data_IF_262685327293
#
_entry.id   IF_262685327293
#
_cell.length_a   1.000
_cell.length_b   1.000
_cell.length_c   1.000
_cell.angle_alpha   90.00
_cell.angle_beta   90.00
_cell.angle_gamma   90.00
#
_symmetry.space_group_name_H-M   'P 1'
#
loop_
_entity.id
_entity.type
_entity.pdbx_description
1 polymer ?
#
# COMPACT_ATOMS: atom_id res chain seq x y z
N UNK A 1 -0.25 2.28 -3.79
CA UNK A 1 -0.81 3.12 -4.74
C UNK A 1 -0.90 3.89 -5.37
N UNK A 2 -0.25 4.62 -6.49
CA UNK A 2 0.16 6.11 -6.58
C UNK A 2 -0.66 5.85 -8.31
N UNK A 3 -1.37 7.05 -8.30
CA UNK A 3 -2.16 7.67 -9.68
C UNK A 3 -2.94 6.33 -10.52
N UNK A 4 -3.68 5.77 -9.77
CA UNK A 4 -4.62 4.90 -9.59
C UNK A 4 -3.62 3.19 -10.19
N UNK A 5 -2.62 3.47 -9.84
CA UNK A 5 -1.84 1.92 -9.84
C UNK A 5 -1.21 1.29 -8.58
N UNK A 6 -1.23 -0.10 -8.92
CA UNK A 6 -1.02 -0.40 -7.63
C UNK A 6 0.68 -1.06 -7.73
N UNK A 7 1.72 -0.67 -6.56
CA UNK A 7 2.90 -0.88 -6.52
C UNK A 7 2.30 -2.68 -5.77
N UNK A 8 4.00 -3.20 -5.57
CA UNK A 8 4.29 -4.28 -5.36
C UNK A 8 3.67 -4.47 -3.46
N UNK A 9 2.36 -5.79 -3.55
CA UNK A 9 1.58 -5.74 -2.51
C UNK A 9 2.93 -6.08 -1.39
N UNK A 10 2.52 -5.83 0.02
CA UNK A 10 3.58 -5.76 1.24
C UNK A 10 2.67 -6.60 1.76
N UNK A 11 3.43 -7.37 2.42
CA UNK A 11 2.76 -8.10 3.81
C UNK A 11 3.48 -7.68 5.11
N UNK A 12 2.48 -7.89 5.94
CA UNK A 12 2.45 -7.10 7.39
C UNK A 12 2.47 -8.85 8.54
N UNK A 13 3.85 -9.09 9.08
CA UNK A 13 4.05 -10.23 10.09
C UNK A 13 3.85 -9.73 11.29
N UNK A 14 2.91 -9.41 11.93
CA UNK A 14 2.93 -9.34 13.82
C UNK A 14 4.06 -10.29 13.96
N UNK A 15 5.18 -10.14 15.05
CA UNK A 15 5.82 -11.36 15.65
C UNK A 15 5.13 -12.02 16.25
N UNK A 16 4.08 -11.29 17.30
CA UNK A 16 3.01 -12.04 18.26
C UNK A 16 1.50 -11.18 17.94
N UNK A 17 0.93 -12.22 18.31
CA UNK A 17 -0.31 -11.89 17.90
C UNK A 17 -1.18 -11.09 17.02
N UNK A 18 -2.18 -10.23 16.91
CA UNK A 18 -2.58 -9.53 15.83
C UNK A 18 -1.85 -8.19 15.46
N UNK A 19 -2.62 -7.53 14.39
CA UNK A 19 -1.51 -6.46 13.81
C UNK A 19 -2.71 -5.69 14.67
N UNK A 20 -2.36 -5.23 16.14
CA UNK A 20 -2.81 -4.63 16.65
C UNK A 20 -1.98 -2.57 17.24
N UNK A 21 -2.38 -2.14 18.07
CA UNK A 21 -1.77 -0.25 18.11
C UNK A 21 -0.32 -1.08 18.49
N UNK A 22 0.41 -1.87 19.21
CA UNK A 22 1.52 -2.29 20.20
C UNK A 22 1.86 -2.67 18.82
N UNK A 23 1.89 -3.82 17.88
CA UNK A 23 2.88 -4.35 17.09
C UNK A 23 2.71 -3.40 15.83
N UNK A 24 2.02 -2.59 15.82
CA UNK A 24 1.89 -1.27 14.89
C UNK A 24 3.14 -0.07 15.22
N UNK A 25 3.18 0.32 16.59
CA UNK A 25 4.01 1.55 16.44
C UNK A 25 5.34 0.98 17.11
N UNK A 26 5.66 0.16 17.55
CA UNK A 26 6.65 -0.50 18.24
C UNK A 26 7.88 -0.74 17.56
N UNK A 27 8.93 -0.52 17.36
CA UNK A 27 10.04 -1.12 16.75
C UNK A 27 10.35 -2.44 16.95
N UNK A 28 10.80 -3.00 15.46
CA UNK A 28 10.82 -4.32 16.15
C UNK A 28 10.04 -5.23 16.09
N UNK A 29 8.49 -4.99 16.28
CA UNK A 29 7.32 -5.73 16.34
C UNK A 29 7.00 -6.68 15.27
N UNK A 30 6.96 -5.70 14.27
CA UNK A 30 6.28 -6.45 12.92
C UNK A 30 7.04 -6.62 11.81
N UNK A 31 7.10 -7.75 11.06
CA UNK A 31 8.22 -7.21 10.12
C UNK A 31 7.33 -7.04 8.71
N UNK A 32 7.90 -6.20 8.10
CA UNK A 32 6.89 -5.85 6.63
C UNK A 32 7.85 -6.05 5.18
N UNK A 33 7.18 -7.33 4.90
CA UNK A 33 8.11 -7.96 3.70
C UNK A 33 7.13 -7.14 2.52
N UNK A 34 8.35 -6.71 1.13
CA UNK A 34 7.58 -5.86 0.63
C UNK A 34 9.30 -6.61 -0.92
N UNK A 35 8.65 -7.52 -2.03
CA UNK A 35 7.66 -7.89 -1.95
C UNK A 35 6.64 -8.97 -1.09
N UNK A 36 5.34 -9.07 -1.01
CA UNK A 36 4.75 -10.46 -0.06
C UNK A 36 5.24 -11.22 -0.33
N UNK A 37 5.42 -12.46 0.31
CA UNK A 37 5.61 -13.79 -0.21
C UNK A 37 4.14 -14.75 0.18
N UNK A 38 3.72 -14.43 -0.75
CA UNK A 38 2.22 -14.81 -1.74
C UNK A 38 2.61 -15.19 -3.36
N UNK A 39 1.64 -16.19 -3.73
CA UNK A 39 1.45 -16.30 -4.98
C UNK A 39 1.67 -15.35 -5.80
N UNK A 40 2.27 -15.41 -6.94
CA UNK A 40 2.09 -14.11 -7.88
C UNK A 40 1.12 -13.74 -8.71
N UNK A 41 0.28 -14.84 -8.38
CA UNK A 41 -1.33 -14.64 -9.28
C UNK A 41 -2.75 -13.98 -7.76
N UNK A 42 -1.82 -14.37 -6.95
CA UNK A 42 -2.89 -13.63 -5.86
C UNK A 42 -2.63 -12.28 -5.70
N UNK A 43 -1.30 -11.87 -5.59
CA UNK A 43 -0.22 -10.60 -5.67
C UNK A 43 -1.29 -9.51 -6.61
N UNK A 44 -1.21 -10.03 -8.31
CA UNK A 44 -1.74 -9.74 -9.13
C UNK A 44 -3.33 -9.22 -9.13
N UNK A 45 -4.03 -10.41 -8.11
CA UNK A 45 -5.59 -10.61 -7.89
C UNK A 45 -5.58 -9.35 -7.30
N UNK A 46 -4.97 -8.88 -5.95
CA UNK A 46 -5.21 -8.16 -4.67
C UNK A 46 -4.54 -7.02 -5.53
N UNK A 47 -3.62 -6.38 -6.38
CA UNK A 47 -3.27 -4.84 -7.14
C UNK A 47 -4.12 -4.76 -7.56
N UNK A 48 -5.10 -5.99 -8.81
CA UNK A 48 -6.48 -5.50 -9.64
C UNK A 48 -7.44 -5.09 -9.22
N UNK A 49 -8.01 -5.55 -7.71
CA UNK A 49 -8.89 -5.31 -6.94
C UNK A 49 -8.90 -3.86 -6.37
N UNK A 50 -7.42 -3.89 -6.16
CA UNK A 50 -6.86 -2.02 -5.60
C UNK A 50 -7.20 -1.33 -6.45
N UNK A 51 -7.07 -1.35 -7.71
CA UNK A 51 -6.89 -0.49 -8.80
C UNK A 51 -8.65 0.02 -8.97
N UNK A 52 -9.23 -1.19 -9.11
CA UNK A 52 -10.85 -1.12 -9.63
C UNK A 52 -11.00 -0.10 -8.63
N UNK A 53 -11.31 -0.33 -7.64
CA UNK A 53 -11.71 0.47 -6.29
C UNK A 53 -11.13 2.10 -5.75
N UNK A 54 -9.80 1.75 -6.39
CA UNK A 54 -9.61 3.43 -6.38
C UNK A 54 -10.16 4.08 -6.67
N UNK A 55 -10.55 3.47 -8.35
CA UNK A 55 -11.55 4.22 -8.90
C UNK A 55 -12.77 4.68 -8.97
N UNK A 56 -13.47 3.30 -8.11
CA UNK A 56 -15.01 3.31 -7.87
C UNK A 56 -14.86 4.10 -6.92
N UNK A 57 -13.70 4.27 -5.51
CA UNK A 57 -13.88 5.31 -4.75
C UNK A 57 -13.63 6.77 -5.07
N UNK A 58 -13.28 6.95 -6.44
CA UNK A 58 -12.69 8.83 -6.53
C UNK A 58 -11.60 9.17 -5.85
N UNK A 59 -10.81 8.10 -5.40
CA UNK A 59 -9.32 8.71 -4.59
C UNK A 59 -8.62 8.92 -6.25
N UNK A 60 -7.40 10.00 -5.55
CA UNK A 60 -7.05 10.59 -6.33
C UNK A 60 -5.68 10.32 -5.73
N UNK A 61 -4.48 10.71 -6.50
CA UNK A 61 -3.00 10.80 -6.09
C UNK A 61 -2.37 9.29 -5.78
N UNK A 62 -3.01 9.12 -4.42
CA UNK A 62 -2.38 7.70 -3.65
C UNK A 62 -3.36 7.82 -2.40
N UNK A 63 -3.11 6.55 -2.42
CA UNK A 63 -3.93 5.44 -1.51
C UNK A 63 -2.93 4.62 -0.92
N UNK A 64 -3.57 3.78 0.30
CA UNK A 64 -3.18 2.38 0.67
C UNK A 64 -4.46 1.64 0.50
N UNK A 65 -4.50 0.34 0.53
CA UNK A 65 -5.51 -0.36 1.22
C UNK A 65 -5.04 -1.28 1.69
N UNK A 66 -6.04 -1.77 2.73
CA UNK A 66 -5.60 -3.22 4.23
C UNK A 66 -6.44 -4.45 3.48
N UNK A 67 -5.52 -5.68 2.95
CA UNK A 67 -6.54 -6.64 3.06
C UNK A 67 -5.70 -7.71 3.90
N UNK A 68 -7.18 -8.35 4.11
CA UNK A 68 -6.80 -10.06 4.49
C UNK A 68 -6.98 -10.88 3.85
N UNK A 69 -5.62 -11.76 3.75
CA UNK A 69 -5.63 -12.80 2.78
C UNK A 69 -5.44 -14.15 3.85
N UNK A 70 -6.88 -15.21 3.69
CA UNK A 70 -7.05 -16.45 4.37
C UNK A 70 -5.58 -17.25 3.41
N UNK A 71 -5.96 -18.66 4.88
CA UNK A 71 -5.03 -19.88 4.22
C UNK A 71 -5.79 -20.64 2.62
N UNK A 72 -7.12 -20.36 3.30
CA UNK A 72 -7.92 -20.92 1.88
C UNK A 72 -7.50 -20.18 0.39
N UNK A 73 -7.12 -19.13 0.47
CA UNK A 73 -6.95 -18.09 -0.54
C UNK A 73 -7.79 -17.37 -0.83
N UNK A 74 -8.97 -16.41 0.25
CA UNK A 74 -9.75 -15.77 0.39
C UNK A 74 -9.41 -13.93 0.69
N UNK A 75 -9.68 -13.35 0.11
CA UNK A 75 -9.37 -11.93 -0.34
C UNK A 75 -9.88 -10.69 0.28
N UNK A 76 -10.30 -10.51 1.56
CA UNK A 76 -11.36 -9.55 2.11
C UNK A 76 -10.79 -8.03 2.31
N UNK A 77 -11.26 -7.31 1.55
CA UNK A 77 -10.70 -5.73 1.85
C UNK A 77 -11.35 -5.21 3.17
N UNK A 78 -9.94 -4.80 4.00
CA UNK A 78 -10.66 -4.01 4.88
C UNK A 78 -10.60 -2.50 5.32
N UNK A 79 -10.02 -1.65 4.78
CA UNK A 79 -9.84 -0.51 4.40
C UNK A 79 -9.36 0.06 3.42
N UNK A 80 -9.72 1.51 2.67
CA UNK A 80 -8.89 2.35 1.96
C UNK A 80 -8.39 3.78 3.08
N UNK A 81 -7.13 3.94 3.21
CA UNK A 81 -6.87 4.73 3.93
C UNK A 81 -6.17 5.90 2.60
N UNK A 82 -6.78 6.82 2.67
CA UNK A 82 -6.11 8.00 1.76
C UNK A 82 -5.81 9.15 2.24
N UNK A 83 -4.97 8.77 2.95
CA UNK A 83 -3.66 9.58 3.99
C UNK A 83 -2.33 8.68 4.39
N UNK A 84 -2.02 7.68 3.67
CA UNK A 84 -1.24 6.70 4.63
C UNK A 84 0.07 7.79 5.12
N UNK A 85 0.74 6.92 5.93
CA UNK A 85 1.80 7.57 6.42
C UNK A 85 2.88 7.82 5.40
N UNK A 86 3.67 8.86 5.51
CA UNK A 86 5.35 9.14 4.54
C UNK A 86 5.99 9.10 5.13
N UNK A 87 6.89 8.24 6.21
CA UNK A 87 7.93 8.83 6.79
C UNK A 87 8.88 7.59 6.06
N UNK A 88 10.32 7.51 6.28
CA UNK A 88 10.69 6.39 5.27
C UNK A 88 10.52 4.92 6.05
N UNK A 89 9.58 4.92 6.89
CA UNK A 89 9.28 3.58 7.95
C UNK A 89 8.05 2.82 7.38
N UNK A 90 7.25 4.06 6.69
CA UNK A 90 5.82 3.59 6.52
C UNK A 90 5.71 3.09 5.03
N UNK A 91 4.71 1.82 5.17
CA UNK A 91 4.70 1.29 4.01
C UNK A 91 4.41 1.88 2.67
N UNK A 92 4.02 2.85 2.35
CA UNK A 92 4.01 3.27 0.86
C UNK A 92 5.25 3.53 0.36
N UNK A 93 5.90 4.28 1.15
CA UNK A 93 7.44 4.39 0.93
C UNK A 93 8.02 2.83 0.89
N UNK A 94 8.44 1.66 1.27
CA UNK A 94 8.97 0.84 0.97
C UNK A 94 7.86 0.26 -0.01
N UNK A 95 6.77 -0.24 -0.38
CA UNK A 95 6.17 -0.54 -1.60
C UNK A 95 6.67 0.34 -2.93
N UNK A 96 7.03 1.51 -2.57
CA UNK A 96 7.56 2.11 -3.69
C UNK A 96 8.82 1.75 -3.99
N UNK A 97 9.59 1.45 -2.97
CA UNK A 97 11.30 1.26 -2.98
C UNK A 97 11.46 -0.13 -3.96
N UNK A 98 10.67 -1.05 -3.15
CA UNK A 98 10.40 -2.17 -3.53
C UNK A 98 9.55 -2.48 -5.43
N UNK A 99 9.53 -1.16 -5.86
CA UNK A 99 9.02 -0.73 -7.12
C UNK A 99 10.43 0.11 -8.13
N UNK A 100 11.33 0.23 -7.25
CA UNK A 100 12.62 0.97 -8.05
C UNK A 100 12.41 2.33 -8.13
N UNK A 101 11.40 2.57 -6.53
CA UNK A 101 11.32 4.32 -6.94
C UNK A 101 11.73 4.89 -5.35
N UNK A 102 12.93 5.93 -5.14
CA UNK A 102 13.64 6.39 -4.57
C UNK A 102 12.31 7.03 -3.03
N UNK A 103 12.84 7.09 -2.42
CA UNK A 103 12.17 8.17 -1.22
C UNK A 103 11.46 9.66 -2.11
N UNK A 104 12.94 10.01 -2.26
CA UNK A 104 12.59 11.62 -2.86
C UNK A 104 11.74 11.72 -4.33
N UNK A 105 12.22 10.55 -5.19
CA UNK A 105 11.04 10.43 -6.20
C UNK A 105 9.62 10.02 -6.30
N UNK A 106 9.51 9.76 -4.98
CA UNK A 106 7.88 9.39 -4.80
C UNK A 106 7.75 10.76 -4.35
N UNK A 107 8.17 11.36 -3.11
CA UNK A 107 7.79 12.94 -3.06
C UNK A 107 7.80 13.72 -3.76
N UNK A 108 8.21 13.59 -5.11
CA UNK A 108 8.30 14.68 -6.18
C UNK A 108 7.21 13.86 -7.07
N UNK A 109 6.86 12.68 -7.08
CA UNK A 109 6.06 12.47 -8.14
C UNK A 109 4.36 12.66 -7.46
N UNK A 110 4.26 12.33 -6.18
CA UNK A 110 2.84 12.72 -5.60
C UNK A 110 2.74 14.26 -5.21
N UNK A 111 3.62 15.33 -5.40
CA UNK A 111 3.78 16.65 -5.47
C UNK A 111 3.11 16.91 -6.80
N UNK A 112 3.37 16.25 -8.38
CA UNK A 112 3.59 16.07 -9.59
C UNK A 112 1.86 15.82 -9.47
N UNK A 113 1.52 14.90 -9.02
CA UNK A 113 -0.02 14.00 -9.61
C UNK A 113 -0.90 15.11 -8.69
N UNK A 114 -0.38 15.63 -7.03
CA UNK A 114 -1.38 16.77 -6.88
C UNK A 114 -1.76 17.89 -7.54
N UNK A 115 -0.44 17.83 -8.42
CA UNK A 115 -0.88 19.46 -8.87
C UNK A 115 -1.76 19.32 -10.31
N UNK A 116 -1.33 18.19 -10.82
CA UNK A 116 -2.29 17.93 -11.92
C UNK A 116 -3.81 17.77 -11.63
N UNK A 117 -4.27 17.02 -10.43
CA UNK A 117 -5.33 16.83 -10.22
C UNK A 117 -6.63 17.76 -9.54
N UNK A 118 -5.43 18.87 -9.45
CA UNK A 118 -6.10 20.31 -8.46
C UNK A 118 -6.10 21.85 -9.55
N UNK A 119 -5.22 21.40 -10.15
CA UNK A 119 -5.13 22.93 -11.28
C UNK A 119 -4.54 22.56 -12.63
N UNK A 120 -4.67 21.56 -13.43
CA UNK A 120 -4.50 21.06 -14.88
C UNK A 120 -5.89 20.57 -15.64
N UNK A 121 -6.75 20.63 -14.64
CA UNK A 121 -8.42 20.23 -14.62
C UNK A 121 -9.18 21.61 -15.66
#
# INVERSE_FOLDING_TARGET
>A
MIDGKALPVIEICPKTGWFDYANKYQDGMTEEICPARIPEETAKKIQAISEHAFQALKLDVYARADFLLTEDGNIYCLEYNSLPGMTAASLLPKEAKAAGIEFGELCELLIEKSMDARYCG
#
